data_IF_660050054076
#
_entry.id   IF_660050054076
#
_cell.length_a   1.000
_cell.length_b   1.000
_cell.length_c   1.000
_cell.angle_alpha   90.00
_cell.angle_beta   90.00
_cell.angle_gamma   90.00
#
_symmetry.space_group_name_H-M   'P 1'
#
loop_
_entity.id
_entity.type
_entity.pdbx_description
1 polymer ?
#
# COMPACT_ATOMS: atom_id res chain seq x y z
N UNK A 1 15.33 12.14 -29.96
CA UNK A 1 15.08 10.62 -30.58
C UNK A 1 15.62 10.05 -29.12
N UNK A 2 14.62 8.87 -28.98
CA UNK A 2 14.94 7.98 -27.83
C UNK A 2 15.89 7.25 -27.91
N UNK A 3 16.95 7.11 -26.99
CA UNK A 3 17.87 6.04 -27.00
C UNK A 3 17.28 4.25 -28.12
N UNK A 4 18.30 4.05 -28.47
CA UNK A 4 18.01 2.35 -29.04
C UNK A 4 17.13 1.50 -28.12
N UNK A 5 17.76 1.24 -26.97
CA UNK A 5 17.74 1.29 -25.74
C UNK A 5 16.13 1.29 -25.52
N UNK A 6 15.89 2.54 -25.05
CA UNK A 6 14.74 3.26 -24.82
C UNK A 6 12.98 1.89 -25.63
N UNK A 7 13.61 2.32 -26.98
CA UNK A 7 12.66 2.18 -27.96
C UNK A 7 12.22 0.00 -27.77
N UNK A 8 13.22 -0.39 -27.21
CA UNK A 8 13.32 -1.73 -27.34
C UNK A 8 12.93 -2.02 -26.32
N UNK A 9 12.33 -1.22 -25.25
CA UNK A 9 11.78 -1.60 -24.12
C UNK A 9 10.72 -0.81 -23.83
N UNK A 10 10.28 -0.22 -23.77
CA UNK A 10 9.10 0.43 -24.32
C UNK A 10 8.38 0.23 -25.07
N UNK A 11 8.15 -0.93 -24.99
CA UNK A 11 6.77 -1.14 -26.42
C UNK A 11 5.49 -1.66 -25.64
N UNK A 12 4.41 -1.55 -26.12
CA UNK A 12 3.15 -1.32 -25.63
C UNK A 12 2.50 -2.92 -25.19
N UNK A 13 3.24 -4.12 -26.07
CA UNK A 13 3.02 -5.30 -25.04
C UNK A 13 4.04 -5.45 -23.59
N UNK A 14 5.01 -4.47 -23.22
CA UNK A 14 5.80 -4.37 -21.80
C UNK A 14 4.87 -3.54 -20.82
N UNK A 15 3.59 -2.75 -21.25
CA UNK A 15 3.57 -1.56 -19.95
C UNK A 15 2.54 -2.72 -18.95
N UNK A 16 1.64 -3.91 -19.48
CA UNK A 16 1.43 -4.57 -18.28
C UNK A 16 2.29 -5.34 -17.46
N UNK A 17 3.50 -5.50 -17.85
CA UNK A 17 4.37 -6.29 -17.47
C UNK A 17 4.79 -4.88 -16.33
N UNK A 18 5.27 -4.00 -16.90
CA UNK A 18 5.65 -2.73 -15.68
C UNK A 18 4.44 -2.43 -14.41
N UNK A 19 3.20 -2.38 -15.16
CA UNK A 19 2.42 -2.02 -14.25
C UNK A 19 2.46 -3.46 -13.11
N UNK A 20 2.43 -4.54 -13.25
CA UNK A 20 2.64 -5.57 -12.18
C UNK A 20 3.81 -4.96 -11.42
N UNK A 21 4.93 -5.00 -12.10
CA UNK A 21 5.89 -5.02 -11.00
C UNK A 21 5.93 -3.32 -10.59
N UNK A 22 5.72 -2.45 -11.15
CA UNK A 22 5.35 -1.02 -10.95
C UNK A 22 4.57 -1.51 -9.48
N UNK A 23 3.37 -2.12 -9.40
CA UNK A 23 2.04 -2.00 -8.63
C UNK A 23 3.13 -3.01 -6.96
N UNK A 24 3.98 -3.58 -7.74
CA UNK A 24 4.34 -4.98 -6.45
C UNK A 24 5.87 -4.11 -5.47
N UNK A 25 6.09 -3.30 -5.95
CA UNK A 25 7.78 -3.03 -5.64
C UNK A 25 6.96 -1.45 -4.92
N UNK A 26 5.80 -1.12 -5.71
CA UNK A 26 5.00 0.34 -4.81
C UNK A 26 4.44 -0.17 -3.74
N UNK A 27 4.26 -1.11 -3.53
CA UNK A 27 3.74 -1.76 -2.39
C UNK A 27 4.44 -2.29 -1.42
N UNK A 28 5.79 -2.71 -1.59
CA UNK A 28 6.70 -3.40 -0.90
C UNK A 28 7.47 -1.81 0.02
N UNK A 29 7.47 -1.11 -0.71
CA UNK A 29 7.96 0.62 -0.65
C UNK A 29 7.29 1.53 0.49
N UNK A 30 6.23 1.27 0.11
CA UNK A 30 4.74 1.74 0.86
C UNK A 30 4.75 0.94 2.13
N UNK A 31 4.98 -0.59 2.30
CA UNK A 31 5.07 -1.08 3.91
C UNK A 31 6.31 -0.38 4.40
N UNK A 32 7.37 -0.15 3.52
CA UNK A 32 8.41 -0.24 4.15
C UNK A 32 8.81 1.33 5.05
N UNK A 33 7.78 2.29 3.91
CA UNK A 33 8.18 3.40 4.83
C UNK A 33 7.25 3.75 5.66
N UNK A 34 5.97 3.24 5.84
CA UNK A 34 5.02 2.86 7.13
C UNK A 34 6.03 2.47 8.22
N UNK A 35 6.51 1.36 8.17
CA UNK A 35 6.85 0.72 9.31
C UNK A 35 8.21 1.65 9.71
N UNK A 36 9.01 2.87 9.03
CA UNK A 36 9.43 3.64 9.78
C UNK A 36 9.45 4.84 10.24
N UNK A 37 8.20 5.38 9.72
CA UNK A 37 7.86 6.51 10.07
C UNK A 37 6.47 6.41 10.95
N UNK A 38 5.86 5.60 10.56
CA UNK A 38 4.67 5.35 11.47
C UNK A 38 4.51 4.38 12.63
N UNK A 39 5.64 3.66 12.86
CA UNK A 39 5.59 2.58 13.98
C UNK A 39 6.06 2.96 15.19
N UNK A 40 5.10 3.02 16.04
CA UNK A 40 5.32 3.89 17.42
C UNK A 40 7.00 3.32 17.59
N UNK A 41 7.40 1.30 17.89
CA UNK A 41 8.54 1.17 18.12
C UNK A 41 9.85 1.98 17.41
N UNK A 42 9.60 2.21 16.12
CA UNK A 42 10.73 2.54 15.07
C UNK A 42 11.25 4.06 15.70
N UNK A 43 12.25 4.09 16.28
CA UNK A 43 12.50 5.59 17.27
C UNK A 43 14.01 6.48 16.27
N UNK A 44 13.41 7.16 14.93
CA UNK A 44 14.39 7.49 14.04
C UNK A 44 15.10 8.79 14.20
N UNK A 45 14.14 9.31 15.00
CA UNK A 45 14.59 11.02 15.48
C UNK A 45 15.40 10.71 16.66
N UNK A 46 16.62 11.88 17.16
CA UNK A 46 17.02 11.73 18.30
C UNK A 46 16.15 12.21 19.49
N UNK A 47 15.01 13.11 19.05
CA UNK A 47 14.14 13.70 20.13
C UNK A 47 13.45 12.24 20.68
N UNK A 48 12.84 11.24 19.73
CA UNK A 48 11.76 10.32 19.88
C UNK A 48 12.67 9.28 20.88
N UNK A 49 14.15 9.14 20.79
CA UNK A 49 14.81 8.38 21.82
C UNK A 49 15.02 8.50 23.44
N UNK A 50 15.31 10.06 23.20
CA UNK A 50 14.88 10.20 24.88
C UNK A 50 13.75 10.30 25.74
N UNK A 51 13.03 10.17 24.74
CA UNK A 51 11.48 10.18 25.49
C UNK A 51 11.63 8.29 25.72
N UNK A 52 11.83 8.80 27.48
CA UNK A 52 12.17 7.04 28.11
C UNK A 52 10.73 5.82 28.23
N UNK A 53 9.22 6.70 27.89
CA UNK A 53 8.49 6.21 28.34
C UNK A 53 7.25 5.97 27.04
N UNK A 54 7.18 5.27 26.73
CA UNK A 54 6.26 5.46 25.41
C UNK A 54 4.75 5.56 25.14
N UNK A 55 4.05 6.97 25.99
CA UNK A 55 2.75 7.59 25.82
C UNK A 55 2.21 7.75 24.43
N UNK A 56 2.77 6.96 23.64
CA UNK A 56 2.07 7.06 22.40
C UNK A 56 1.15 6.75 21.66
N UNK A 57 -0.04 6.51 22.34
CA UNK A 57 -1.37 5.91 22.22
C UNK A 57 -2.02 6.05 20.50
N UNK A 58 -1.99 7.64 20.75
CA UNK A 58 -2.97 8.54 19.40
C UNK A 58 -1.74 7.52 17.80
N UNK A 59 -0.41 7.58 18.40
CA UNK A 59 0.17 7.23 16.63
C UNK A 59 -0.14 5.92 16.66
N UNK A 60 -0.50 4.83 17.50
CA UNK A 60 -0.11 3.74 18.01
C UNK A 60 -1.92 3.20 17.13
N UNK A 61 -2.83 3.92 17.08
CA UNK A 61 -4.14 3.96 17.17
C UNK A 61 -3.95 4.02 15.42
N UNK A 62 -3.32 5.11 14.96
CA UNK A 62 -2.98 5.72 13.56
C UNK A 62 -2.43 4.45 12.48
N UNK A 63 -1.58 3.98 13.61
CA UNK A 63 -0.37 3.15 12.80
C UNK A 63 -1.78 1.53 12.57
N UNK A 64 -2.04 1.20 13.50
CA UNK A 64 -2.83 -0.13 13.50
C UNK A 64 -4.64 0.37 12.76
N UNK A 65 -4.93 1.03 12.89
CA UNK A 65 -6.36 1.41 12.14
C UNK A 65 -6.18 2.63 11.40
N UNK A 66 -4.97 2.45 9.99
CA UNK A 66 -5.10 3.55 8.90
C UNK A 66 -6.44 2.89 7.36
N UNK A 67 -6.34 4.43 7.33
CA UNK A 67 -7.64 4.49 6.19
C UNK A 67 -8.18 3.60 5.34
N UNK A 68 -7.25 3.31 4.57
CA UNK A 68 -7.71 1.84 3.63
C UNK A 68 -8.31 0.49 4.53
N UNK A 69 -7.72 0.26 6.20
CA UNK A 69 -8.25 -0.46 6.96
C UNK A 69 -9.58 0.05 7.29
N UNK A 70 -9.56 1.20 7.80
CA UNK A 70 -11.20 1.61 7.78
C UNK A 70 -12.54 1.57 7.09
N UNK A 71 -11.85 1.99 6.07
CA UNK A 71 -12.58 1.47 4.53
C UNK A 71 -12.89 0.63 4.70
N UNK A 72 -12.19 -0.43 4.24
CA UNK A 72 -12.52 -1.95 3.77
C UNK A 72 -13.46 -2.74 4.66
N UNK A 73 -13.08 -1.96 6.24
CA UNK A 73 -13.32 -2.80 7.16
C UNK A 73 -15.12 -3.40 7.15
N UNK A 74 -16.11 -2.69 6.87
CA UNK A 74 -17.53 -2.71 6.21
C UNK A 74 -17.65 -3.46 5.09
N UNK A 75 -16.78 -4.08 4.26
CA UNK A 75 -17.01 -4.24 2.62
C UNK A 75 -16.89 -5.57 2.99
N UNK A 76 -17.66 -6.66 2.00
CA UNK A 76 -17.67 -7.78 1.37
C UNK A 76 -16.22 -8.04 0.98
N UNK A 77 -15.63 -9.14 1.21
CA UNK A 77 -14.02 -9.44 0.62
C UNK A 77 -14.26 -10.25 -0.61
N UNK A 78 -15.03 -8.79 -1.77
CA UNK A 78 -15.02 -9.62 -3.26
C UNK A 78 -14.06 -8.68 -4.10
N UNK A 79 -13.47 -9.18 -4.83
CA UNK A 79 -12.91 -8.39 -6.05
C UNK A 79 -13.81 -7.66 -7.05
N UNK A 80 -15.27 -8.37 -7.91
CA UNK A 80 -15.82 -7.92 -8.38
C UNK A 80 -17.30 -7.89 -7.91
N UNK A 81 -17.86 -6.98 -7.09
CA UNK A 81 -19.13 -7.50 -6.85
C UNK A 81 -19.99 -7.18 -7.67
N UNK A 82 -20.18 -5.98 -8.59
CA UNK A 82 -20.96 -6.15 -9.89
C UNK A 82 -20.71 -7.34 -10.48
N UNK A 83 -19.69 -7.88 -10.61
CA UNK A 83 -20.17 -9.32 -11.30
C UNK A 83 -20.60 -10.55 -10.87
N UNK A 84 -19.97 -10.63 -9.64
CA UNK A 84 -20.40 -11.52 -9.10
C UNK A 84 -22.14 -11.41 -8.79
N UNK A 85 -22.28 -10.35 -8.22
CA UNK A 85 -24.16 -9.96 -8.78
C UNK A 85 -24.54 -10.38 -9.84
N UNK A 86 -24.07 -9.81 -10.69
CA UNK A 86 -24.76 -10.33 -12.11
C UNK A 86 -24.68 -11.92 -12.62
N UNK A 87 -23.83 -12.73 -11.81
CA UNK A 87 -24.01 -13.84 -11.76
C UNK A 87 -24.33 -14.86 -10.95
N UNK A 88 -24.86 -13.87 -9.64
CA UNK A 88 -25.42 -14.96 -8.38
C UNK A 88 -26.37 -14.42 -7.94
N UNK A 89 -27.35 -13.42 -8.56
CA UNK A 89 -28.70 -13.01 -8.05
C UNK A 89 -29.60 -13.87 -9.33
N UNK A 90 -30.65 -14.57 -8.03
CA UNK A 90 -31.42 -15.69 -9.15
C UNK A 90 -32.43 -14.47 -9.72
N UNK A 91 -32.88 -14.16 -10.82
CA UNK A 91 -33.82 -13.47 -11.82
C UNK A 91 -35.64 -13.71 -10.50
#
# INVERSE_FOLDING_TARGET
MASSALNRWLRPEVYPLFAAVGVAVGICGMQLVRNICTNPEVRVTKQNRTAGVLENFEEGERYAEHSLRKFVRNKSPEIMPSVNKFFSDPK
#
